data_IF_372612351419
#
_entry.id   IF_372612351419
#
_cell.length_a   1.000
_cell.length_b   1.000
_cell.length_c   1.000
_cell.angle_alpha   90.00
_cell.angle_beta   90.00
_cell.angle_gamma   90.00
#
_symmetry.space_group_name_H-M   'P 1'
#
loop_
_entity.id
_entity.type
_entity.pdbx_description
1 polymer ?
#
# COMPACT_ATOMS: atom_id res chain seq x y z
N UNK A 1 34.92 -4.80 15.65
CA UNK A 1 32.97 -4.67 16.16
C UNK A 1 32.45 -5.48 14.65
N UNK A 2 31.47 -7.10 15.07
CA UNK A 2 30.71 -7.28 13.92
C UNK A 2 29.86 -6.53 13.32
N UNK A 3 29.86 -5.61 12.14
CA UNK A 3 28.57 -5.70 11.16
C UNK A 3 27.72 -7.00 11.06
N UNK A 4 26.52 -6.86 11.87
CA UNK A 4 25.86 -8.79 11.78
C UNK A 4 26.09 -8.95 9.73
N UNK A 5 25.64 -9.92 9.51
CA UNK A 5 25.66 -10.37 8.24
C UNK A 5 24.12 -9.80 8.03
N UNK A 6 24.01 -8.88 6.45
CA UNK A 6 22.42 -8.72 5.87
C UNK A 6 21.80 -9.70 5.72
N UNK A 7 20.82 -9.65 6.88
CA UNK A 7 19.87 -10.89 6.40
C UNK A 7 19.27 -11.20 4.93
N UNK A 8 19.89 -12.29 4.51
CA UNK A 8 19.92 -12.79 2.92
C UNK A 8 18.18 -12.46 2.88
N UNK A 9 17.95 -11.43 2.06
CA UNK A 9 16.55 -11.06 1.54
C UNK A 9 15.97 -12.13 0.68
N UNK A 10 15.10 -13.46 1.32
CA UNK A 10 14.64 -14.74 0.49
C UNK A 10 13.88 -13.77 -0.97
N UNK A 11 13.36 -15.18 -1.71
CA UNK A 11 13.46 -14.70 -3.14
C UNK A 11 12.11 -13.47 -2.71
N UNK A 12 12.16 -12.70 -3.50
CA UNK A 12 10.81 -11.69 -3.73
C UNK A 12 9.69 -11.73 -4.38
N UNK A 13 8.79 -12.60 -2.94
CA UNK A 13 7.31 -13.02 -3.36
C UNK A 13 6.54 -12.68 -4.65
N UNK A 14 6.49 -13.37 -5.59
CA UNK A 14 5.59 -12.83 -6.66
C UNK A 14 3.85 -13.31 -7.00
N UNK A 15 2.90 -12.38 -7.63
CA UNK A 15 2.01 -12.84 -8.01
C UNK A 15 1.85 -14.15 -8.94
N UNK A 16 0.68 -15.29 -8.72
CA UNK A 16 0.68 -16.13 -9.76
C UNK A 16 -0.51 -15.45 -10.35
N UNK A 17 -0.01 -15.17 -11.86
CA UNK A 17 -0.96 -13.88 -12.49
C UNK A 17 -2.04 -15.06 -13.32
N UNK A 18 -1.53 -16.06 -13.26
CA UNK A 18 -2.98 -17.43 -14.00
C UNK A 18 -3.66 -17.56 -12.91
N UNK A 19 -3.27 -17.36 -11.35
CA UNK A 19 -4.96 -17.38 -10.70
C UNK A 19 -5.48 -16.25 -10.27
N UNK A 20 -5.26 -15.26 -11.09
CA UNK A 20 -6.19 -13.95 -11.02
C UNK A 20 -7.58 -14.53 -11.40
N UNK A 21 -8.03 -15.03 -12.71
CA UNK A 21 -8.92 -15.72 -13.07
C UNK A 21 -9.80 -16.34 -12.31
N UNK A 22 -9.19 -17.30 -11.10
CA UNK A 22 -9.99 -17.99 -10.34
C UNK A 22 -10.55 -16.85 -9.11
N UNK A 23 -10.06 -15.61 -8.62
CA UNK A 23 -10.36 -14.68 -7.47
C UNK A 23 -10.76 -13.30 -8.24
N UNK A 24 -10.86 -12.94 -9.39
CA UNK A 24 -11.06 -11.94 -10.05
C UNK A 24 -12.29 -11.47 -9.34
N UNK A 25 -13.69 -11.73 -9.10
CA UNK A 25 -14.66 -11.17 -8.89
C UNK A 25 -14.71 -10.96 -7.32
N UNK A 26 -14.45 -12.07 -6.62
CA UNK A 26 -14.26 -12.20 -4.93
C UNK A 26 -12.85 -10.74 -4.69
N UNK A 27 -12.06 -10.89 -5.62
CA UNK A 27 -11.15 -9.53 -5.31
C UNK A 27 -11.75 -7.94 -5.22
N UNK A 28 -12.70 -8.15 -6.45
CA UNK A 28 -13.20 -6.96 -6.65
C UNK A 28 -14.61 -6.56 -5.96
N UNK A 29 -15.23 -7.38 -5.54
CA UNK A 29 -16.13 -7.17 -4.85
C UNK A 29 -15.58 -6.73 -3.23
N UNK A 30 -14.48 -7.51 -2.69
CA UNK A 30 -14.24 -6.71 -1.38
C UNK A 30 -12.80 -5.35 -1.77
N UNK A 31 -12.98 -5.29 -2.84
CA UNK A 31 -11.61 -3.84 -2.51
C UNK A 31 -12.75 -2.63 -3.17
N UNK A 32 -14.22 -3.12 -3.80
CA UNK A 32 -15.54 -2.42 -3.26
C UNK A 32 -16.17 -2.22 -2.13
N UNK A 33 -16.06 -3.13 -1.33
CA UNK A 33 -16.22 -2.58 0.22
C UNK A 33 -15.19 -1.95 0.72
N UNK A 34 -14.11 -2.69 0.35
CA UNK A 34 -12.80 -1.78 1.19
C UNK A 34 -12.51 -0.16 0.90
N UNK A 35 -12.88 0.06 -0.49
CA UNK A 35 -13.15 1.74 -1.13
C UNK A 35 -14.19 2.36 -0.40
N UNK A 36 -15.71 1.52 -0.52
CA UNK A 36 -16.52 2.17 0.31
C UNK A 36 -16.22 2.83 2.00
N UNK A 37 -15.73 1.79 2.60
CA UNK A 37 -15.19 2.10 4.17
C UNK A 37 -14.35 2.97 4.09
N UNK A 38 -13.17 3.31 3.15
CA UNK A 38 -12.26 4.11 3.10
C UNK A 38 -12.78 5.73 2.72
N UNK A 39 -13.84 5.55 1.91
CA UNK A 39 -14.39 7.27 1.67
C UNK A 39 -15.41 7.31 2.51
N UNK A 40 -16.25 6.47 3.47
CA UNK A 40 -16.85 6.71 4.85
C UNK A 40 -16.16 7.10 6.04
N UNK A 41 -14.95 6.55 5.82
CA UNK A 41 -13.62 6.98 6.78
C UNK A 41 -13.24 8.60 6.88
N UNK A 42 -13.09 9.15 5.48
CA UNK A 42 -12.28 9.94 5.17
C UNK A 42 -13.16 11.23 4.68
N UNK A 43 -14.56 10.76 4.68
CA UNK A 43 -16.18 11.75 4.68
C UNK A 43 -16.10 11.92 5.92
N UNK A 44 -16.49 11.27 7.45
CA UNK A 44 -16.50 11.62 8.32
C UNK A 44 -15.49 12.49 8.90
N UNK A 45 -13.98 12.62 8.44
CA UNK A 45 -12.75 12.76 9.17
C UNK A 45 -13.00 14.42 8.23
N UNK A 46 -13.41 14.67 7.07
CA UNK A 46 -13.28 15.61 6.10
C UNK A 46 -14.81 16.76 6.46
N UNK A 47 -15.58 16.08 6.48
CA UNK A 47 -17.21 16.61 6.40
C UNK A 47 -17.44 17.38 5.50
N UNK A 48 -17.31 18.73 5.28
CA UNK A 48 -17.59 19.45 4.13
C UNK A 48 -16.65 20.03 3.41
N UNK A 49 -15.62 19.41 3.82
CA UNK A 49 -14.77 19.85 3.11
C UNK A 49 -13.68 18.26 2.03
N UNK A 50 -14.76 17.83 2.25
CA UNK A 50 -14.27 16.43 1.42
C UNK A 50 -14.05 16.97 -0.23
N UNK A 51 -13.01 16.30 -0.53
CA UNK A 51 -13.00 16.75 -2.43
C UNK A 51 -12.98 15.25 -2.77
N UNK A 52 -12.66 14.93 -4.09
CA UNK A 52 -12.70 13.88 -4.92
C UNK A 52 -11.24 13.14 -4.69
N UNK A 53 -10.04 14.18 -4.30
CA UNK A 53 -8.60 14.26 -4.23
C UNK A 53 -8.19 13.51 -3.22
N UNK A 54 -9.35 13.60 -2.18
CA UNK A 54 -9.42 13.00 -0.95
C UNK A 54 -9.73 11.51 -0.98
N UNK A 55 -10.34 11.45 -1.69
CA UNK A 55 -11.14 10.12 -1.71
C UNK A 55 -10.36 9.47 -2.74
N UNK A 56 -9.64 9.78 -3.52
CA UNK A 56 -8.82 9.24 -4.73
C UNK A 56 -7.35 9.05 -4.01
N UNK A 57 -6.97 10.09 -3.47
CA UNK A 57 -5.69 9.23 -2.49
C UNK A 57 -5.96 8.03 -1.42
N UNK A 58 -7.15 7.51 -0.75
CA UNK A 58 -7.63 6.36 -0.42
C UNK A 58 -7.70 5.30 -1.27
N UNK A 59 -8.20 5.38 -2.57
CA UNK A 59 -8.82 4.19 -3.46
C UNK A 59 -7.37 4.03 -3.91
N UNK A 60 -6.41 5.25 -4.44
CA UNK A 60 -5.11 4.39 -4.92
C UNK A 60 -3.94 3.85 -4.04
N UNK A 61 -4.38 3.98 -2.30
CA UNK A 61 -3.47 2.97 -1.61
C UNK A 61 -4.42 1.93 -1.35
N UNK A 62 -5.24 1.15 -1.75
CA UNK A 62 -6.30 0.02 -1.70
C UNK A 62 -5.68 -1.29 -1.96
N UNK A 63 -4.47 -1.20 -3.01
CA UNK A 63 -3.69 -2.38 -3.44
C UNK A 63 -2.70 -2.12 -2.90
N UNK A 64 -1.74 -1.10 -2.34
CA UNK A 64 -0.51 -1.18 -1.70
C UNK A 64 -0.42 -1.69 -0.47
N UNK A 65 0.33 -3.13 -0.20
CA UNK A 65 -0.22 -3.30 1.08
C UNK A 65 1.26 -2.73 2.29
N UNK A 66 1.96 -1.90 2.09
CA UNK A 66 2.47 -1.01 2.23
C UNK A 66 1.84 0.00 3.15
N UNK A 67 0.87 0.29 2.95
CA UNK A 67 -0.32 1.20 3.23
C UNK A 67 -1.49 0.39 4.23
N UNK A 68 -2.03 1.02 4.55
CA UNK A 68 -2.86 0.70 5.94
C UNK A 68 -4.56 0.79 5.24
N UNK A 69 -4.75 1.21 4.16
CA UNK A 69 -6.00 1.37 2.91
C UNK A 69 -6.19 -0.47 2.65
N UNK A 70 -4.70 -0.87 2.30
CA UNK A 70 -4.78 -2.18 2.09
C UNK A 70 -5.02 -3.75 3.07
N UNK A 71 -5.02 -2.91 4.59
CA UNK A 71 -5.31 -3.98 5.46
C UNK A 71 -5.98 -5.27 5.40
N UNK A 72 -7.30 -4.39 4.65
CA UNK A 72 -8.26 -5.70 3.78
C UNK A 72 -7.33 -6.76 3.07
N UNK A 73 -6.54 -6.59 2.39
CA UNK A 73 -5.43 -7.41 1.39
C UNK A 73 -4.19 -8.42 2.80
N UNK A 74 -3.60 -7.82 3.60
CA UNK A 74 -2.78 -8.57 4.38
C UNK A 74 -3.79 -9.14 5.52
N UNK A 75 -4.97 -9.33 5.62
CA UNK A 75 -5.64 -10.49 6.39
C UNK A 75 -6.44 -11.24 6.08
N UNK A 76 -6.28 -11.27 4.21
CA UNK A 76 -6.71 -12.64 3.66
C UNK A 76 -5.41 -13.74 3.12
N UNK A 77 -6.19 -14.67 3.02
CA UNK A 77 -5.42 -15.79 2.37
C UNK A 77 -6.14 -16.49 1.04
N UNK A 78 -5.19 -17.03 0.04
CA UNK A 78 -6.45 -18.03 -0.42
C UNK A 78 -6.20 -19.48 -0.68
N UNK A 79 -7.32 -19.91 0.18
CA UNK A 79 -8.12 -21.41 0.58
C UNK A 79 -7.98 -22.15 -0.63
N UNK A 80 -8.03 -23.14 -1.04
CA UNK A 80 -8.33 -24.13 -1.80
C UNK A 80 -9.66 -25.14 -1.32
N UNK A 81 -10.67 -24.52 -1.68
CA UNK A 81 -12.16 -25.08 -1.50
C UNK A 81 -12.58 -26.16 -2.38
N UNK A 82 -12.17 -27.19 -2.25
CA UNK A 82 -12.52 -28.24 -3.74
C UNK A 82 -12.03 -28.38 -4.82
N UNK A 83 -12.97 -27.31 -6.01
CA UNK A 83 -12.18 -27.24 -7.40
C UNK A 83 -11.89 -25.76 -7.49
N UNK A 84 -12.33 -24.95 -6.21
CA UNK A 84 -12.22 -23.27 -6.35
C UNK A 84 -11.56 -22.41 -5.17
N UNK A 85 -10.89 -21.29 -5.89
CA UNK A 85 -9.68 -21.29 -5.16
C UNK A 85 -10.53 -19.90 -4.12
N UNK A 86 -10.50 -20.07 -3.11
CA UNK A 86 -11.19 -18.98 -2.34
C UNK A 86 -10.54 -17.63 -1.79
N UNK A 87 -11.18 -16.56 -1.52
CA UNK A 87 -10.03 -15.84 -0.80
C UNK A 87 -10.68 -15.58 0.71
N UNK A 88 -10.10 -16.15 1.72
CA UNK A 88 -10.71 -16.20 3.12
C UNK A 88 -9.84 -15.54 3.70
N UNK A 89 -11.09 -14.62 4.67
CA UNK A 89 -10.62 -13.72 5.67
C UNK A 89 -10.11 -14.55 7.12
N UNK A 90 -9.01 -14.25 7.81
CA UNK A 90 -8.59 -14.60 8.67
C UNK A 90 -8.50 -13.90 9.88
N UNK A 91 -9.62 -12.86 9.58
CA UNK A 91 -9.74 -12.07 11.11
C UNK A 91 -9.18 -10.93 10.83
N UNK A 92 -10.32 -9.86 11.75
CA UNK A 92 -9.64 -8.95 12.09
C UNK A 92 -8.67 -8.80 13.14
N UNK A 93 -7.69 -7.57 12.63
CA UNK A 93 -6.42 -7.85 13.55
C UNK A 93 -5.68 -9.10 12.93
N UNK A 94 -5.53 -9.45 12.20
CA UNK A 94 -4.74 -11.32 12.08
C UNK A 94 -3.94 -10.92 10.38
N UNK A 95 -2.66 -10.10 10.79
CA UNK A 95 -2.07 -9.79 9.79
C UNK A 95 -1.38 -11.14 8.85
N UNK A 96 -1.01 -11.14 8.23
CA UNK A 96 -0.32 -11.82 7.37
C UNK A 96 1.10 -11.54 6.55
N UNK A 97 2.15 -12.63 6.59
CA UNK A 97 3.40 -12.24 5.54
C UNK A 97 2.49 -12.04 3.97
N UNK A 98 2.96 -10.54 3.55
CA UNK A 98 2.77 -10.85 2.21
C UNK A 98 3.90 -11.79 1.36
N UNK A 99 3.31 -13.19 1.29
CA UNK A 99 3.60 -13.77 -0.12
C UNK A 99 3.33 -14.06 -0.80
N UNK A 100 3.46 -14.94 -1.78
CA UNK A 100 2.91 -15.11 -3.06
C UNK A 100 1.43 -14.79 -3.34
N UNK A 101 0.46 -15.35 -2.47
CA UNK A 101 -0.74 -15.75 -2.34
C UNK A 101 -1.37 -13.86 -2.27
N UNK A 102 -0.69 -13.50 -1.30
CA UNK A 102 -1.29 -11.97 -1.08
C UNK A 102 -0.57 -11.27 -2.03
N UNK A 103 0.53 -11.10 -2.62
CA UNK A 103 0.68 -11.03 -4.00
C UNK A 103 -0.04 -11.65 -5.48
N UNK A 104 -0.90 -12.51 -5.00
CA UNK A 104 -1.92 -12.51 -6.02
C UNK A 104 -3.01 -11.84 -5.85
N UNK A 105 -3.57 -11.87 -4.75
CA UNK A 105 -4.65 -10.70 -4.40
C UNK A 105 -4.12 -8.85 -4.92
N UNK A 106 -3.93 -8.96 -4.23
CA UNK A 106 -2.90 -7.61 -5.09
C UNK A 106 -2.33 -7.39 -6.70
N UNK A 107 -2.05 -8.46 -7.27
CA UNK A 107 -2.10 -8.12 -8.45
C UNK A 107 -4.00 -8.00 -9.44
N UNK A 108 -4.73 -9.30 -8.45
CA UNK A 108 -6.32 -8.57 -9.04
C UNK A 108 -6.81 -8.16 -8.19
N UNK A 109 -6.08 -6.80 -7.61
CA UNK A 109 -6.76 -5.77 -6.73
C UNK A 109 -6.43 -4.83 -7.66
N UNK A 110 -5.34 -4.65 -8.30
CA UNK A 110 -4.35 -3.40 -9.17
C UNK A 110 -5.18 -3.92 -10.91
N UNK A 111 -5.41 -5.20 -10.95
CA UNK A 111 -6.15 -5.31 -12.27
C UNK A 111 -7.49 -4.48 -12.44
N UNK A 112 -8.02 -4.60 -11.10
CA UNK A 112 -9.92 -4.08 -10.76
C UNK A 112 -9.42 -2.80 -10.33
N UNK A 113 -8.90 -1.87 -9.13
CA UNK A 113 -8.79 -0.84 -9.28
C UNK A 113 -7.31 0.44 -10.21
N UNK A 114 -6.68 -0.23 -10.88
CA UNK A 114 -5.97 0.67 -10.90
C UNK A 114 -5.84 1.34 -12.20
N UNK A 115 -6.52 0.90 -13.18
CA UNK A 115 -7.08 1.80 -14.39
C UNK A 115 -8.52 2.29 -13.93
N UNK A 116 -9.01 2.04 -12.88
CA UNK A 116 -10.26 2.76 -12.87
C UNK A 116 -10.54 3.79 -11.44
N UNK A 117 -9.27 3.97 -10.49
CA UNK A 117 -9.17 4.61 -9.23
C UNK A 117 -9.92 5.96 -9.36
N UNK A 118 -9.73 6.58 -10.65
CA UNK A 118 -10.50 7.99 -10.95
C UNK A 118 -12.01 8.15 -11.05
N UNK A 119 -12.52 6.86 -11.38
CA UNK A 119 -13.55 6.64 -11.58
C UNK A 119 -14.40 6.54 -10.60
N UNK A 120 -13.35 5.62 -9.34
CA UNK A 120 -14.33 4.91 -8.44
C UNK A 120 -14.45 6.29 -7.07
N UNK A 121 -12.95 7.06 -7.36
CA UNK A 121 -13.11 7.72 -6.10
C UNK A 121 -14.46 8.84 -6.90
N UNK A 122 -14.77 9.25 -8.26
CA UNK A 122 -15.96 10.17 -8.57
C UNK A 122 -17.14 9.22 -8.37
N UNK A 123 -17.41 7.91 -8.26
CA UNK A 123 -18.68 7.11 -8.30
C UNK A 123 -18.54 7.10 -6.92
N UNK A 124 -17.61 7.07 -5.54
CA UNK A 124 -17.66 7.43 -4.12
C UNK A 124 -18.39 8.52 -4.18
N UNK A 125 -17.52 9.32 -4.29
CA UNK A 125 -18.34 10.63 -3.65
C UNK A 125 -19.34 11.25 -4.13
N UNK A 126 -20.04 10.90 -5.55
CA UNK A 126 -20.98 11.63 -5.94
C UNK A 126 -22.32 10.22 -6.33
N UNK A 127 -22.63 9.09 -5.86
CA UNK A 127 -23.29 7.92 -6.31
C UNK A 127 -23.44 7.39 -5.52
N UNK A 128 -22.74 6.82 -5.13
CA UNK A 128 -22.36 6.14 -4.13
C UNK A 128 -23.27 5.89 -2.99
N UNK A 129 -24.29 5.26 -2.87
CA UNK A 129 -24.72 5.06 -1.42
C UNK A 129 -24.62 3.86 -0.30
N UNK A 130 -24.06 2.99 -0.71
CA UNK A 130 -23.96 1.96 0.14
C UNK A 130 -22.49 0.73 -0.77
N UNK A 131 -21.67 -0.15 0.28
CA UNK A 131 -20.79 -1.02 -0.38
C UNK A 131 -21.68 -1.87 -1.50
N UNK A 132 -22.61 -2.42 -1.55
CA UNK A 132 -23.42 -2.66 -2.28
C UNK A 132 -23.18 -1.99 -4.27
N UNK A 133 -24.04 -0.93 -3.87
CA UNK A 133 -23.58 0.07 -4.85
C UNK A 133 -22.42 0.08 -5.56
N UNK A 134 -21.68 0.30 -4.74
CA UNK A 134 -19.93 -0.23 -5.19
C UNK A 134 -19.71 -1.40 -5.86
N UNK A 135 -20.09 -2.34 -5.53
CA UNK A 135 -20.17 -3.55 -5.89
C UNK A 135 -20.79 -3.94 -7.45
N UNK A 136 -21.87 -3.28 -7.31
CA UNK A 136 -22.65 -3.55 -8.75
C UNK A 136 -21.99 -3.27 -9.81
N UNK A 137 -21.74 -1.28 -9.55
CA UNK A 137 -20.98 -0.82 -10.52
C UNK A 137 -19.96 -1.51 -10.77
N UNK A 138 -18.57 -0.89 -10.21
CA UNK A 138 -17.64 -2.04 -10.24
C UNK A 138 -17.07 -3.40 -10.85
N UNK A 139 -17.88 -3.93 -10.21
CA UNK A 139 -17.46 -5.55 -10.70
C UNK A 139 -18.29 -5.95 -11.79
N UNK A 140 -19.75 -5.91 -11.99
CA UNK A 140 -20.33 -5.80 -13.30
C UNK A 140 -20.31 -5.09 -14.64
N UNK A 141 -20.66 -3.38 -14.14
CA UNK A 141 -20.73 -2.74 -15.15
C UNK A 141 -19.23 -2.27 -15.55
N UNK A 142 -18.52 -1.93 -14.67
CA UNK A 142 -17.45 -1.11 -15.59
C UNK A 142 -16.28 -2.00 -15.38
N UNK A 143 -16.45 -3.09 -14.71
CA UNK A 143 -14.66 -4.24 -14.92
C UNK A 143 -14.94 -5.36 -15.55
N UNK A 144 -16.10 -5.65 -15.37
CA UNK A 144 -17.24 -6.51 -15.68
C UNK A 144 -16.34 -8.26 -15.58
N UNK A 145 -15.86 -7.72 -14.15
CA UNK A 145 -14.83 -8.97 -13.21
C UNK A 145 -15.97 -10.20 -12.60
N UNK A 146 -17.13 -9.40 -12.52
CA UNK A 146 -18.27 -11.05 -12.10
C UNK A 146 -19.33 -10.95 -13.04
N UNK A 147 -18.79 -10.83 -14.78
CA UNK A 147 -19.71 -11.38 -15.39
C UNK A 147 -19.69 -12.71 -15.65
N UNK A 148 -19.36 -13.66 -15.05
CA UNK A 148 -18.81 -14.77 -14.96
C UNK A 148 -18.27 -15.70 -14.06
N UNK A 149 -19.22 -16.86 -13.78
CA UNK A 149 -18.65 -17.27 -12.54
C UNK A 149 -17.08 -18.07 -13.36
N UNK A 150 -16.16 -17.92 -12.22
CA UNK A 150 -14.54 -18.07 -12.19
C UNK A 150 -14.93 -20.07 -12.50
N UNK A 151 -13.72 -19.76 -13.27
CA UNK A 151 -13.31 -21.66 -13.81
C UNK A 151 -12.93 -22.51 -12.81
N UNK A 152 -13.37 -23.65 -12.84
CA UNK A 152 -12.91 -24.99 -12.09
C UNK A 152 -11.27 -24.74 -12.24
N UNK A 153 -10.61 -25.03 -10.55
CA UNK A 153 -8.93 -25.01 -10.66
C UNK A 153 -8.91 -26.32 -11.30
N UNK A 154 -6.92 -26.24 -12.08
CA UNK A 154 -6.73 -27.02 -12.94
C UNK A 154 -6.14 -28.69 -11.93
N UNK A 155 -6.41 -29.60 -12.26
CA UNK A 155 -6.02 -30.51 -10.99
C UNK A 155 -4.13 -30.78 -10.68
N UNK A 156 -3.38 -30.33 -11.52
CA UNK A 156 -2.16 -30.05 -11.07
C UNK A 156 -1.83 -28.84 -10.64
N UNK A 157 -2.50 -28.10 -10.36
CA UNK A 157 -2.16 -26.38 -9.66
C UNK A 157 -1.32 -26.70 -8.22
N UNK A 158 0.02 -26.20 -8.41
CA UNK A 158 0.82 -26.57 -6.53
C UNK A 158 -0.17 -26.01 -5.99
N UNK A 159 -0.09 -26.92 -4.89
CA UNK A 159 -0.91 -26.04 -3.57
C UNK A 159 -0.38 -24.71 -3.06
N UNK A 160 -0.92 -24.02 -2.91
CA UNK A 160 -0.85 -22.33 -2.10
C UNK A 160 -0.04 -22.81 -1.29
N UNK A 161 0.69 -21.51 -0.26
CA UNK A 161 1.50 -21.26 0.55
C UNK A 161 0.67 -21.19 1.82
N UNK A 162 1.38 -21.51 2.95
CA UNK A 162 0.75 -21.65 3.95
C UNK A 162 0.55 -19.80 4.89
N UNK A 163 -0.64 -19.89 5.19
CA UNK A 163 -0.52 -18.56 6.06
C UNK A 163 0.17 -18.05 6.76
N UNK A 164 0.84 -17.44 6.89
CA UNK A 164 2.37 -16.60 8.05
C UNK A 164 1.81 -15.58 8.33
N UNK A 165 1.08 -16.00 9.79
CA UNK A 165 0.53 -14.60 10.91
C UNK A 165 1.55 -13.28 10.92
N UNK A 166 1.70 -12.59 11.80
CA UNK A 166 2.58 -11.59 11.36
C UNK A 166 1.76 -10.59 13.13
N UNK A 167 3.00 -10.10 13.68
CA UNK A 167 2.32 -9.16 14.61
C UNK A 167 2.23 -7.83 14.22
N UNK A 168 1.14 -7.28 14.62
CA UNK A 168 0.17 -5.44 14.17
C UNK A 168 1.65 -4.73 14.57
N UNK A 169 2.34 -5.21 15.79
CA UNK A 169 3.44 -4.22 15.99
C UNK A 169 4.60 -3.92 14.22
N UNK A 170 4.94 -5.76 14.17
CA UNK A 170 6.14 -5.60 13.07
C UNK A 170 5.18 -5.11 11.43
N UNK A 171 3.85 -4.96 11.37
CA UNK A 171 3.04 -4.15 10.49
C UNK A 171 3.51 -2.72 10.50
N UNK A 172 3.15 -2.17 11.52
CA UNK A 172 2.99 -0.42 12.37
C UNK A 172 4.69 -0.09 11.41
N UNK A 173 5.91 -1.31 11.78
CA UNK A 173 6.63 -0.38 12.23
C UNK A 173 6.99 -0.74 10.64
N UNK A 174 7.15 -1.49 9.72
CA UNK A 174 7.02 -1.92 7.89
C UNK A 174 6.56 -0.39 7.16
N UNK A 175 5.55 -0.42 7.86
CA UNK A 175 4.68 1.33 6.91
C UNK A 175 5.76 2.62 7.61
N UNK A 176 5.99 2.68 9.09
CA UNK A 176 6.38 3.89 9.11
C UNK A 176 7.66 3.92 8.41
N UNK A 177 8.90 2.94 7.86
CA UNK A 177 9.70 2.59 7.62
C UNK A 177 9.39 2.81 5.72
N UNK A 178 8.33 2.51 5.20
CA UNK A 178 7.59 2.61 4.32
C UNK A 178 7.38 4.00 3.83
N UNK A 179 6.68 5.01 5.06
CA UNK A 179 6.66 6.17 5.01
C UNK A 179 8.01 7.17 4.71
N UNK A 180 8.64 6.40 5.30
CA UNK A 180 10.02 7.40 5.70
C UNK A 180 10.61 6.96 4.16
N UNK A 181 10.40 6.01 3.75
CA UNK A 181 11.29 6.10 2.11
C UNK A 181 10.72 6.86 1.05
N UNK A 182 9.43 7.14 1.31
CA UNK A 182 8.80 8.41 0.00
C UNK A 182 8.94 9.90 0.15
N UNK A 183 9.82 10.09 1.46
CA UNK A 183 10.18 11.85 1.69
C UNK A 183 11.26 12.02 0.66
N UNK A 184 10.85 13.11 -0.07
CA UNK A 184 11.96 13.72 -0.78
C UNK A 184 13.21 14.45 0.03
N UNK A 185 14.44 13.90 -0.36
CA UNK A 185 15.42 13.82 0.15
C UNK A 185 16.11 12.88 1.28
N UNK A 186 15.39 11.84 1.83
CA UNK A 186 16.06 10.79 2.35
C UNK A 186 16.50 9.60 1.60
N UNK A 187 16.07 9.40 0.03
CA UNK A 187 16.60 8.56 -0.92
C UNK A 187 18.07 8.82 -1.12
N UNK A 188 18.75 9.76 -0.70
CA UNK A 188 19.97 10.10 -1.21
C UNK A 188 21.45 10.38 0.00
N UNK A 189 21.17 10.68 0.80
CA UNK A 189 21.63 10.47 2.31
C UNK A 189 22.33 9.47 2.08
N UNK A 190 23.35 9.54 1.18
CA UNK A 190 24.78 8.90 1.78
C UNK A 190 25.64 9.62 2.65
N UNK A 191 25.57 8.45 3.83
CA UNK A 191 26.13 9.27 5.01
C UNK A 191 27.43 9.56 5.04
N UNK A 192 27.32 11.07 4.72
CA UNK A 192 28.58 11.87 5.35
C UNK A 192 29.26 11.55 6.55
N UNK A 193 29.99 10.95 6.54
CA UNK A 193 30.74 10.20 8.10
C UNK A 193 30.97 11.33 8.70
N UNK A 194 30.80 11.10 9.16
CA UNK A 194 30.96 12.84 11.11
C UNK A 194 32.30 13.49 10.60
N UNK A 195 33.24 12.78 9.79
CA UNK A 195 34.82 13.08 9.28
C UNK A 195 34.36 14.00 8.44
N UNK A 196 33.62 13.83 7.81
CA UNK A 196 33.50 14.75 6.46
C UNK A 196 32.68 16.44 6.64
N UNK A 197 31.51 15.99 7.62
CA UNK A 197 30.97 17.17 8.59
C UNK A 197 31.95 17.69 9.34
N UNK A 198 32.71 17.25 10.18
CA UNK A 198 33.61 18.24 10.79
C UNK A 198 35.37 19.08 9.58
N UNK A 199 34.90 18.06 8.96
CA UNK A 199 36.60 19.12 7.81
C UNK A 199 35.30 20.16 7.10
N UNK A 200 34.28 20.00 7.13
CA UNK A 200 33.35 21.53 6.58
C UNK A 200 33.51 22.62 7.57
N UNK A 201 33.48 22.57 8.85
CA UNK A 201 33.75 23.35 10.15
C UNK A 201 34.60 23.95 10.44
N UNK A 202 35.82 23.21 9.82
CA UNK A 202 37.09 23.51 10.26
C UNK A 202 37.99 24.93 9.60
N UNK A 203 37.32 25.60 9.06
CA UNK A 203 37.65 26.93 8.08
C UNK A 203 37.33 28.27 8.55
N UNK A 204 36.49 28.30 9.72
CA UNK A 204 36.24 30.07 10.17
C UNK A 204 36.72 30.12 11.35
N UNK A 205 38.24 30.28 11.14
CA UNK A 205 39.05 30.61 12.94
C UNK A 205 40.58 30.88 11.91
N UNK A 206 40.34 32.68 12.17
CA UNK A 206 41.58 33.59 12.08
C UNK A 206 40.95 34.57 10.50
N UNK A 207 40.69 35.53 10.81
CA UNK A 207 41.58 37.15 11.19
C UNK A 207 40.70 38.31 11.54
N UNK A 208 41.83 38.15 12.54
CA UNK A 208 41.78 40.03 13.74
C UNK A 208 42.24 40.43 12.49
N UNK A 209 41.62 42.06 11.77
CA UNK A 209 42.40 42.89 11.74
C UNK A 209 41.30 43.92 11.81
N UNK A 210 42.01 45.15 12.70
CA UNK A 210 41.09 46.06 13.34
C UNK A 210 41.02 47.44 12.19
N UNK A 211 40.14 48.24 11.99
CA UNK A 211 39.93 49.52 12.08
C UNK A 211 38.79 50.01 12.10
N UNK A 212 38.55 50.48 13.36
CA UNK A 212 37.37 51.41 13.85
C UNK A 212 37.83 52.98 13.22
N UNK A 213 37.87 52.92 12.18
CA UNK A 213 37.65 54.65 11.71
C UNK A 213 36.42 55.03 11.48
N UNK A 214 35.47 56.28 12.36
CA UNK A 214 34.30 57.08 11.89
C UNK A 214 34.47 57.93 11.65
N UNK A 215 34.00 58.33 10.08
CA UNK A 215 34.33 59.43 9.83
C UNK A 215 32.62 59.91 9.48
N UNK A 216 31.80 59.93 10.47
CA UNK A 216 30.13 61.08 10.00
C UNK A 216 29.91 61.61 11.67
N UNK A 217 30.37 62.58 11.96
CA UNK A 217 29.62 63.58 12.96
C UNK A 217 28.26 64.45 12.07
N UNK A 218 27.63 64.24 12.24
CA UNK A 218 26.82 65.14 12.78
C UNK A 218 24.86 64.50 13.88
#
# INVERSE_FOLDING_TARGET
AMFPPAKDKGPVARAVKTDVKYIKCQVCELAADAAYEEYVAVAADKGKKLTELDVLERVEKLCDVSDKAADWIINKDLQEKGTKLKVVDMGKEVYGKCGVECKTIVKACEDVLGPHDTDVAEYLLTTATSAKDVREWLCREETSSCSSAPPPLPKDRPKGEKFVKREKKDVDMERLMASMQGMPGMGGAQMFNREDMMAGMGGMGGDDDDDDENPYGS
#
